data_IF_493689488449
#
_entry.id   IF_493689488449
#
_cell.length_a   1.000
_cell.length_b   1.000
_cell.length_c   1.000
_cell.angle_alpha   90.00
_cell.angle_beta   90.00
_cell.angle_gamma   90.00
#
_symmetry.space_group_name_H-M   'P 1'
#
loop_
_entity.id
_entity.type
_entity.pdbx_description
1 polymer ?
#
# COMPACT_ATOMS: atom_id res chain seq x y z
N UNK A 1 -6.00 -24.79 -2.43
CA UNK A 1 -5.94 -25.55 -1.18
C UNK A 1 -7.40 -25.29 -0.19
N UNK A 2 -7.16 -24.30 0.65
CA UNK A 2 -8.64 -23.86 1.19
C UNK A 2 -10.00 -23.96 0.58
N UNK A 3 -10.11 -23.24 -0.59
CA UNK A 3 -11.20 -23.55 -1.56
C UNK A 3 -11.86 -24.86 -2.09
N UNK A 4 -10.37 -25.88 -2.08
CA UNK A 4 -11.01 -27.31 -2.62
C UNK A 4 -11.19 -28.35 -1.32
N UNK A 5 -10.71 -28.00 0.16
CA UNK A 5 -10.44 -28.47 1.28
C UNK A 5 -12.48 -27.93 1.56
N UNK A 6 -13.03 -26.62 1.71
CA UNK A 6 -14.34 -26.44 1.27
C UNK A 6 -15.51 -26.44 0.84
N UNK A 7 -14.87 -26.91 -0.47
CA UNK A 7 -15.68 -27.58 -1.95
C UNK A 7 -15.77 -29.60 -1.43
N UNK A 8 -15.23 -29.96 0.03
CA UNK A 8 -15.48 -31.45 -0.03
C UNK A 8 -14.58 -32.00 -0.42
N UNK A 9 -12.78 -31.42 -0.75
CA UNK A 9 -11.62 -31.93 -1.15
C UNK A 9 -11.02 -33.07 0.66
N UNK A 10 -10.75 -33.62 0.56
CA UNK A 10 -10.30 -34.50 1.95
C UNK A 10 -8.74 -35.34 1.54
N UNK A 11 -8.59 -36.05 0.76
CA UNK A 11 -7.34 -36.06 0.25
C UNK A 11 -6.16 -35.46 0.19
N UNK A 12 -4.95 -35.89 0.89
CA UNK A 12 -3.96 -35.20 1.76
C UNK A 12 -3.19 -35.20 0.11
N UNK A 13 -3.18 -35.68 -0.80
CA UNK A 13 -2.56 -36.33 -1.91
C UNK A 13 -2.51 -35.37 -3.14
N UNK A 14 -4.05 -34.94 -3.24
CA UNK A 14 -4.25 -34.04 -4.05
C UNK A 14 -4.45 -32.35 -3.40
N UNK A 15 -4.62 -32.56 -2.35
CA UNK A 15 -4.73 -31.05 -1.48
C UNK A 15 -2.82 -30.59 -1.30
N UNK A 16 -2.09 -31.71 -1.67
CA UNK A 16 -0.35 -31.13 -1.40
C UNK A 16 -0.25 -30.65 -3.20
N UNK A 17 -0.89 -31.10 -3.89
CA UNK A 17 -0.58 -30.87 -4.97
C UNK A 17 -0.53 -29.03 -5.43
N UNK A 18 -1.59 -28.09 -4.43
CA UNK A 18 -1.91 -27.01 -4.43
C UNK A 18 -0.39 -26.26 -4.07
N UNK A 19 0.70 -26.87 -3.67
CA UNK A 19 1.87 -26.47 -3.44
C UNK A 19 2.08 -25.32 -3.98
N UNK A 20 2.69 -23.97 -3.17
CA UNK A 20 3.55 -23.11 -4.29
C UNK A 20 4.98 -23.45 -4.59
N UNK A 21 5.30 -22.35 -5.43
CA UNK A 21 6.93 -22.51 -5.97
C UNK A 21 7.15 -21.68 -4.63
N UNK A 22 8.47 -22.20 -4.14
CA UNK A 22 8.90 -21.46 -3.22
C UNK A 22 8.53 -21.71 -1.68
N UNK A 23 7.76 -22.94 -1.58
CA UNK A 23 6.82 -23.42 -0.57
C UNK A 23 8.69 -24.42 0.20
N UNK A 24 8.80 -24.12 1.68
CA UNK A 24 10.07 -24.78 2.12
C UNK A 24 9.52 -26.42 2.15
N UNK A 25 8.50 -26.64 3.02
CA UNK A 25 8.11 -27.93 3.21
C UNK A 25 7.92 -29.06 2.10
N UNK A 26 8.61 -29.75 1.99
CA UNK A 26 8.13 -30.85 0.56
C UNK A 26 6.57 -31.31 0.36
N UNK A 27 6.35 -32.00 -0.46
CA UNK A 27 5.08 -32.68 -0.59
C UNK A 27 4.33 -33.39 0.43
N UNK A 28 5.52 -34.40 0.99
CA UNK A 28 5.12 -35.26 1.58
C UNK A 28 5.16 -35.19 2.98
N UNK A 29 5.43 -33.65 3.09
CA UNK A 29 5.68 -33.26 4.82
C UNK A 29 3.81 -32.38 4.89
N UNK A 30 3.62 -32.06 3.91
CA UNK A 30 2.27 -31.27 3.69
C UNK A 30 1.22 -32.70 3.27
N UNK A 31 1.32 -33.10 3.10
CA UNK A 31 0.67 -35.03 2.97
C UNK A 31 0.34 -35.15 4.50
N UNK A 32 1.33 -35.24 5.26
CA UNK A 32 1.44 -35.71 6.62
C UNK A 32 0.54 -34.76 7.08
N UNK A 33 1.25 -33.59 6.82
CA UNK A 33 0.05 -32.46 7.80
C UNK A 33 -1.36 -32.09 7.40
N UNK A 34 -1.81 -32.95 6.56
CA UNK A 34 -2.98 -32.50 6.09
C UNK A 34 -4.01 -33.88 6.37
N UNK A 35 -3.19 -34.94 6.72
CA UNK A 35 -4.06 -36.33 7.42
C UNK A 35 -4.15 -36.24 9.40
N UNK A 36 -5.59 -35.76 9.09
CA UNK A 36 -6.31 -35.56 10.09
C UNK A 36 -7.79 -35.77 10.36
N UNK A 37 -8.25 -34.82 11.24
CA UNK A 37 -9.78 -35.20 11.50
C UNK A 37 -10.17 -34.02 10.75
N UNK A 38 -11.56 -33.93 10.64
CA UNK A 38 -11.79 -32.97 9.73
C UNK A 38 -13.07 -32.20 10.45
N UNK A 39 -13.11 -31.36 11.58
CA UNK A 39 -14.40 -31.26 12.14
C UNK A 39 -15.18 -29.87 11.31
N UNK A 40 -16.72 -29.98 11.36
CA UNK A 40 -17.28 -29.36 11.04
C UNK A 40 -17.69 -27.91 10.94
N UNK A 41 -17.41 -27.89 12.31
CA UNK A 41 -17.15 -26.00 12.91
C UNK A 41 -16.17 -25.45 12.59
N UNK A 42 -14.63 -26.21 12.79
CA UNK A 42 -13.76 -25.43 12.12
C UNK A 42 -13.61 -25.28 10.40
N UNK A 43 -14.55 -25.99 9.88
CA UNK A 43 -14.55 -25.98 8.29
C UNK A 43 -15.84 -25.20 8.04
N UNK A 44 -16.56 -24.68 9.15
CA UNK A 44 -17.39 -23.55 8.97
C UNK A 44 -17.12 -22.20 9.16
N UNK A 45 -15.66 -21.81 10.17
CA UNK A 45 -15.36 -20.74 10.27
C UNK A 45 -14.06 -20.65 9.45
N UNK A 46 -13.64 -21.64 8.62
CA UNK A 46 -12.66 -21.71 7.07
C UNK A 46 -14.03 -20.89 6.36
N UNK A 47 -15.23 -21.59 6.36
CA UNK A 47 -15.68 -21.01 5.09
C UNK A 47 -16.11 -19.27 4.94
N UNK A 48 -16.68 -19.18 6.65
CA UNK A 48 -16.73 -18.12 6.77
C UNK A 48 -15.22 -17.03 6.23
N UNK A 49 -13.96 -17.39 6.41
CA UNK A 49 -13.05 -16.40 6.84
C UNK A 49 -12.73 -16.90 5.11
N UNK A 50 -12.67 -17.26 4.00
CA UNK A 50 -13.11 -17.55 2.67
C UNK A 50 -13.71 -16.54 2.26
N UNK A 51 -14.96 -16.43 2.53
CA UNK A 51 -16.44 -15.66 2.26
C UNK A 51 -15.75 -13.71 2.31
N UNK A 52 -15.41 -13.72 3.79
CA UNK A 52 -14.70 -12.26 3.98
C UNK A 52 -13.33 -11.76 3.58
N UNK A 53 -12.78 -12.70 2.94
CA UNK A 53 -11.47 -12.59 2.29
C UNK A 53 -11.87 -12.19 1.03
N UNK A 54 -12.80 -12.96 0.26
CA UNK A 54 -13.30 -12.98 -1.69
C UNK A 54 -14.28 -11.29 -1.27
N UNK A 55 -15.45 -11.22 -0.13
CA UNK A 55 -15.99 -10.00 -0.42
C UNK A 55 -14.74 -8.70 -0.13
N UNK A 56 -14.00 -8.57 0.71
CA UNK A 56 -12.71 -7.81 0.81
C UNK A 56 -12.49 -7.20 -0.43
N UNK A 57 -11.71 -8.17 -0.96
CA UNK A 57 -11.20 -8.41 -2.52
C UNK A 57 -12.16 -7.76 -3.51
N UNK A 58 -13.54 -8.28 -3.57
CA UNK A 58 -14.34 -7.15 -4.53
C UNK A 58 -14.55 -5.94 -3.95
N UNK A 59 -14.16 -6.01 -2.69
CA UNK A 59 -14.38 -4.15 -2.10
C UNK A 59 -13.23 -3.63 -2.60
N UNK A 60 -12.13 -3.89 -2.65
CA UNK A 60 -11.02 -3.22 -2.86
C UNK A 60 -11.18 -2.52 -4.07
N UNK A 61 -11.26 -3.93 -5.04
CA UNK A 61 -11.26 -3.17 -6.35
C UNK A 61 -12.43 -2.60 -6.94
N UNK A 62 -13.16 -2.52 -6.28
CA UNK A 62 -14.28 -1.39 -6.41
C UNK A 62 -14.28 0.03 -5.73
N UNK A 63 -12.97 -0.32 -4.95
CA UNK A 63 -12.66 1.21 -4.79
C UNK A 63 -11.45 1.65 -5.47
N UNK A 64 -10.93 0.80 -5.95
CA UNK A 64 -9.45 0.75 -7.24
C UNK A 64 -10.38 1.58 -8.34
N UNK A 65 -11.33 0.72 -8.81
CA UNK A 65 -12.03 1.19 -9.63
C UNK A 65 -12.49 2.86 -9.43
N UNK A 66 -12.91 3.68 -8.53
CA UNK A 66 -13.90 4.31 -7.58
C UNK A 66 -12.44 5.43 -7.84
N UNK A 67 -11.36 5.09 -7.58
CA UNK A 67 -10.24 6.19 -7.49
C UNK A 67 -9.78 6.29 -9.12
N UNK A 68 -9.87 5.15 -9.95
CA UNK A 68 -9.16 5.48 -11.10
C UNK A 68 -10.07 6.52 -11.69
N UNK A 69 -11.56 6.68 -11.34
CA UNK A 69 -12.11 7.55 -11.96
C UNK A 69 -12.07 8.72 -11.96
N UNK A 70 -12.16 8.91 -10.13
CA UNK A 70 -11.86 10.22 -9.28
C UNK A 70 -10.23 10.80 -10.18
N UNK A 71 -9.43 10.10 -10.35
CA UNK A 71 -8.37 10.71 -10.94
C UNK A 71 -8.47 11.24 -12.48
N UNK A 72 -9.26 10.21 -13.03
CA UNK A 72 -9.84 10.99 -14.68
C UNK A 72 -10.52 12.36 -14.59
N UNK A 73 -11.23 12.66 -13.16
CA UNK A 73 -11.88 13.94 -13.56
C UNK A 73 -11.23 15.41 -12.89
N UNK A 74 -9.66 14.53 -12.04
CA UNK A 74 -8.63 15.72 -11.82
C UNK A 74 -8.39 16.90 -13.49
N UNK A 75 -8.06 17.52 -13.03
CA UNK A 75 -7.18 18.69 -13.60
C UNK A 75 -6.03 17.87 -14.15
N UNK A 76 -5.00 18.02 -15.34
CA UNK A 76 -3.71 17.47 -15.62
C UNK A 76 -2.98 19.39 -15.17
N UNK A 77 -1.98 18.68 -15.01
CA UNK A 77 -1.12 20.12 -14.60
C UNK A 77 0.03 20.15 -16.31
N UNK A 78 -0.12 19.16 -16.99
CA UNK A 78 0.41 19.02 -18.42
C UNK A 78 -0.64 19.75 -19.55
N UNK A 79 -1.20 19.36 -20.55
CA UNK A 79 -1.64 19.71 -21.19
C UNK A 79 -3.35 19.37 -21.57
N UNK A 80 -4.48 19.63 -21.43
CA UNK A 80 -5.65 18.89 -21.46
C UNK A 80 -5.31 17.41 -22.38
N UNK A 81 -6.39 16.46 -21.68
CA UNK A 81 -6.36 15.50 -22.34
C UNK A 81 -5.08 14.97 -23.20
N UNK A 82 -3.83 15.23 -22.69
CA UNK A 82 -2.38 14.44 -22.84
C UNK A 82 -2.25 13.03 -22.12
N UNK A 83 -2.15 12.30 -23.32
CA UNK A 83 -1.78 10.88 -22.81
C UNK A 83 -1.22 10.66 -21.55
N UNK A 84 -1.05 9.79 -20.94
CA UNK A 84 -0.50 9.49 -19.65
C UNK A 84 1.09 9.40 -19.74
N UNK A 85 1.66 10.28 -19.15
CA UNK A 85 3.39 10.05 -19.74
C UNK A 85 3.79 8.71 -19.65
N UNK A 86 4.72 8.48 -20.36
CA UNK A 86 5.65 7.61 -20.67
C UNK A 86 6.87 7.01 -19.21
N UNK A 87 6.29 7.25 -18.77
CA UNK A 87 7.20 6.72 -17.31
C UNK A 87 8.54 5.88 -17.20
N UNK A 88 9.56 6.32 -16.89
CA UNK A 88 10.67 4.71 -17.29
C UNK A 88 10.45 4.15 -16.35
N UNK A 89 10.72 2.92 -16.12
CA UNK A 89 10.36 1.47 -15.83
C UNK A 89 10.60 1.72 -14.23
N UNK A 90 9.12 1.75 -13.25
CA UNK A 90 9.61 1.83 -11.98
C UNK A 90 10.64 0.41 -11.80
N UNK A 91 11.71 0.53 -10.25
CA UNK A 91 12.19 -0.52 -9.92
C UNK A 91 11.34 -1.56 -9.49
N UNK A 92 11.44 -2.75 -9.93
CA UNK A 92 10.44 -4.25 -10.02
C UNK A 92 9.41 -4.27 -8.76
N UNK A 93 8.51 -3.57 -8.38
CA UNK A 93 7.79 -3.78 -7.13
C UNK A 93 7.99 -5.09 -6.98
N UNK A 94 8.22 -5.33 -6.11
CA UNK A 94 7.43 -6.58 -5.17
C UNK A 94 6.30 -6.48 -5.35
N UNK A 95 5.17 -7.89 -6.22
CA UNK A 95 4.33 -7.63 -6.30
C UNK A 95 3.51 -7.67 -4.65
N UNK A 96 3.34 -6.09 -4.20
CA UNK A 96 2.98 -5.99 -3.31
C UNK A 96 1.55 -6.30 -3.19
N UNK A 97 0.63 -7.53 -2.76
CA UNK A 97 -0.52 -7.71 -2.48
C UNK A 97 -1.37 -6.62 -1.89
N UNK A 98 -1.04 -5.50 -1.46
CA UNK A 98 -1.63 -4.06 -1.50
C UNK A 98 -1.19 -3.12 -2.85
N UNK A 99 -0.81 -3.55 -3.92
CA UNK A 99 -1.16 -2.94 -5.26
C UNK A 99 -2.25 -2.33 -5.69
N UNK A 100 -2.37 -1.04 -6.05
CA UNK A 100 -3.84 -0.95 -6.78
C UNK A 100 -3.71 -1.35 -7.96
N UNK A 101 -5.62 -1.67 -8.23
CA UNK A 101 -5.33 -2.61 -9.81
C UNK A 101 -5.08 -1.59 -10.90
N UNK A 102 -4.92 -0.65 -10.74
CA UNK A 102 -4.46 0.47 -12.42
C UNK A 102 -3.19 0.90 -11.98
N UNK A 103 -3.13 1.37 -13.47
CA UNK A 103 -1.47 2.45 -13.39
C UNK A 103 -1.48 3.79 -12.44
N UNK A 104 -2.15 3.48 -10.81
CA UNK A 104 -1.72 4.99 -10.37
C UNK A 104 -0.86 5.61 -10.74
N UNK A 105 0.89 5.42 -10.26
CA UNK A 105 1.63 6.37 -11.09
C UNK A 105 1.76 7.15 -11.74
N UNK A 106 1.14 7.07 -13.47
CA UNK A 106 0.63 7.69 -14.33
C UNK A 106 -0.41 8.88 -14.00
N UNK A 107 -1.02 8.00 -13.26
CA UNK A 107 -2.30 8.86 -13.10
C UNK A 107 -2.07 10.17 -12.10
N UNK A 108 -1.30 9.72 -10.84
CA UNK A 108 -0.69 10.74 -10.38
C UNK A 108 0.36 11.71 -10.66
N UNK A 109 1.42 10.87 -11.45
CA UNK A 109 2.10 11.82 -12.22
C UNK A 109 1.49 13.08 -13.23
N UNK A 110 0.21 12.72 -13.84
CA UNK A 110 -0.39 13.66 -14.68
C UNK A 110 -1.24 14.29 -13.76
N UNK A 111 -1.72 14.29 -12.91
CA UNK A 111 -2.39 15.37 -11.67
C UNK A 111 -1.40 16.02 -11.30
N UNK A 112 -0.20 16.11 -10.76
CA UNK A 112 0.57 16.56 -10.00
C UNK A 112 1.87 17.59 -10.99
N UNK A 113 1.69 16.76 -12.25
CA UNK A 113 3.28 17.32 -13.12
C UNK A 113 4.31 16.49 -13.07
N UNK A 114 4.47 15.31 -11.86
CA UNK A 114 6.28 15.29 -11.41
C UNK A 114 5.69 13.77 -11.03
N UNK A 115 7.00 12.94 -11.53
CA UNK A 115 6.41 11.25 -10.73
C UNK A 115 7.44 11.41 -9.63
N UNK A 116 6.72 11.64 -8.30
CA UNK A 116 7.11 11.15 -7.23
C UNK A 116 7.60 9.78 -7.00
N UNK A 117 6.81 8.97 -7.34
CA UNK A 117 7.40 7.34 -7.52
C UNK A 117 8.64 7.41 -7.93
N UNK A 118 9.91 8.24 -8.51
CA UNK A 118 10.83 8.69 -9.11
C UNK A 118 11.67 8.34 -7.84
N UNK A 119 10.91 9.03 -7.01
CA UNK A 119 11.79 9.33 -5.30
C UNK A 119 11.96 7.66 -4.45
N UNK A 120 13.63 7.90 -3.92
CA UNK A 120 13.81 6.39 -3.41
C UNK A 120 12.71 6.39 -2.23
N UNK A 121 12.54 5.20 -1.65
CA UNK A 121 11.03 5.04 -0.53
C UNK A 121 9.83 5.41 -1.12
N UNK A 122 9.84 6.25 -1.93
CA UNK A 122 8.42 6.04 -2.07
C UNK A 122 7.81 5.40 -3.15
N UNK A 123 6.59 4.56 -2.73
CA UNK A 123 5.73 3.68 -3.92
C UNK A 123 4.39 4.23 -4.25
N UNK A 124 3.38 4.26 -5.41
CA UNK A 124 2.51 4.77 -5.16
C UNK A 124 1.42 4.95 -4.48
N UNK A 125 1.36 3.80 -3.65
CA UNK A 125 0.08 4.07 -2.92
C UNK A 125 0.35 4.64 -1.80
N UNK A 126 2.16 5.36 -1.85
CA UNK A 126 2.47 5.91 -0.79
C UNK A 126 2.18 7.25 -1.12
N UNK A 127 2.68 7.18 -2.43
CA UNK A 127 1.93 8.80 -2.96
C UNK A 127 0.98 8.94 -2.97
N UNK A 128 -0.32 8.43 -3.38
CA UNK A 128 -1.19 8.01 -3.00
C UNK A 128 -1.91 9.07 -1.39
N UNK A 129 -1.26 7.96 -0.82
CA UNK A 129 -2.05 8.64 1.21
C UNK A 129 -1.38 9.89 1.20
N UNK A 130 -0.48 10.26 0.47
CA UNK A 130 0.20 11.56 0.93
C UNK A 130 -0.49 12.80 0.13
N UNK A 131 -1.27 12.47 -1.47
CA UNK A 131 -1.11 13.39 -1.82
C UNK A 131 -3.43 13.02 -1.28
N UNK A 132 -3.65 12.05 -1.03
CA UNK A 132 -5.24 12.52 -0.16
C UNK A 132 -5.14 13.24 1.00
N UNK A 133 -4.18 13.83 1.64
CA UNK A 133 -3.84 14.27 2.80
C UNK A 133 -3.75 15.50 2.40
N UNK A 134 -2.69 15.71 1.33
CA UNK A 134 -1.69 17.62 1.13
C UNK A 134 -2.91 18.02 0.04
N UNK A 135 -3.73 16.98 -0.82
CA UNK A 135 -4.03 17.87 -2.14
C UNK A 135 -3.23 18.00 -3.00
N UNK A 136 -3.52 18.77 -4.49
CA UNK A 136 -2.97 19.25 -4.86
C UNK A 136 -2.24 20.80 -5.03
N UNK A 137 -3.12 21.30 -4.26
CA UNK A 137 -2.63 22.63 -4.01
C UNK A 137 -1.03 22.91 -2.96
N UNK A 138 -0.18 23.15 -3.41
CA UNK A 138 1.04 22.85 -2.95
C UNK A 138 1.39 24.80 -2.48
N UNK A 139 0.44 26.03 -2.64
CA UNK A 139 0.48 27.37 -2.95
C UNK A 139 0.29 27.47 -1.04
N UNK A 140 -0.71 26.93 -0.70
CA UNK A 140 -0.92 27.46 0.48
C UNK A 140 0.02 26.94 1.89
N UNK A 141 1.53 26.71 1.01
CA UNK A 141 2.44 26.37 1.68
C UNK A 141 3.82 26.98 1.37
N UNK A 142 3.60 28.52 1.87
CA UNK A 142 4.95 29.88 1.63
C UNK A 142 6.12 29.14 1.20
N UNK A 143 6.83 28.09 2.04
CA UNK A 143 8.09 27.47 2.26
C UNK A 143 7.95 25.94 2.06
N UNK A 144 9.42 25.15 2.29
CA UNK A 144 9.59 23.59 2.83
C UNK A 144 9.42 23.85 4.16
N UNK A 145 10.03 24.78 4.91
CA UNK A 145 9.69 24.91 6.42
C UNK A 145 8.35 24.68 6.90
N UNK A 146 7.26 25.81 6.08
CA UNK A 146 5.62 25.94 6.58
C UNK A 146 5.15 24.05 6.65
N UNK A 147 5.51 23.48 5.21
CA UNK A 147 5.28 22.08 4.72
C UNK A 147 5.70 20.91 5.76
N UNK A 148 6.98 21.22 5.85
CA UNK A 148 7.77 20.26 7.11
C UNK A 148 7.00 20.42 8.44
N UNK A 149 7.03 21.59 9.37
CA UNK A 149 6.35 22.04 10.57
C UNK A 149 4.67 21.86 10.11
N UNK A 150 3.77 21.71 8.96
CA UNK A 150 2.31 21.33 9.04
C UNK A 150 2.14 19.81 9.60
N UNK A 151 3.34 18.77 8.85
CA UNK A 151 3.55 17.65 8.52
C UNK A 151 4.11 17.16 10.13
N UNK A 152 4.78 18.30 11.12
CA UNK A 152 5.10 17.87 12.01
C UNK A 152 6.57 16.80 12.04
N UNK A 153 7.02 17.39 11.30
CA UNK A 153 8.33 16.61 10.58
C UNK A 153 9.59 17.60 11.08
N UNK A 154 8.90 19.04 11.54
CA UNK A 154 10.08 19.86 11.85
C UNK A 154 10.95 19.84 13.25
N UNK A 155 11.85 19.66 13.68
CA UNK A 155 11.37 19.65 15.30
C UNK A 155 11.58 21.12 16.20
N UNK A 156 10.64 20.58 17.07
CA UNK A 156 10.75 21.50 17.88
C UNK A 156 11.50 21.36 19.42
N UNK A 157 12.54 22.50 19.36
CA UNK A 157 13.79 22.77 19.86
C UNK A 157 13.41 23.75 20.98
N UNK A 158 13.27 23.64 22.49
CA UNK A 158 13.09 24.28 23.57
C UNK A 158 15.06 24.81 23.75
N UNK A 159 15.38 26.15 23.63
CA UNK A 159 16.66 26.38 23.63
C UNK A 159 16.51 28.07 24.94
N UNK A 160 17.87 27.89 25.45
CA UNK A 160 18.17 28.68 26.45
C UNK A 160 19.35 29.14 26.82
N UNK A 161 19.23 30.68 26.42
CA UNK A 161 21.37 30.36 26.95
C UNK A 161 21.83 29.86 25.57
N UNK A 162 20.89 29.81 24.31
CA UNK A 162 22.05 29.32 23.26
C UNK A 162 22.31 28.04 23.08
N UNK A 163 21.68 27.17 24.15
CA UNK A 163 21.75 25.61 24.06
C UNK A 163 20.51 25.41 23.74
N UNK A 164 20.49 24.03 23.38
CA UNK A 164 18.79 23.50 23.13
C UNK A 164 18.87 22.28 24.18
N UNK A 165 17.73 22.73 25.23
CA UNK A 165 17.51 21.78 26.28
C UNK A 165 16.65 20.46 26.04
N UNK A 166 15.90 20.85 24.56
CA UNK A 166 15.16 19.72 24.37
C UNK A 166 14.80 19.75 22.93
N UNK A 167 14.89 18.43 21.99
CA UNK A 167 14.34 18.61 20.73
C UNK A 167 13.41 17.54 20.87
N UNK A 168 12.22 17.95 19.95
CA UNK A 168 11.07 16.89 19.92
C UNK A 168 10.62 17.14 18.35
N UNK A 169 9.74 16.23 17.99
CA UNK A 169 8.56 16.30 16.87
C UNK A 169 7.54 17.22 17.54
N UNK A 170 6.41 17.71 16.94
CA UNK A 170 5.01 17.76 17.52
C UNK A 170 4.20 16.81 17.34
N UNK A 171 3.47 16.26 17.83
CA UNK A 171 2.50 15.09 17.19
C UNK A 171 1.74 15.17 16.72
N UNK A 172 1.69 15.57 15.31
CA UNK A 172 0.21 15.43 14.22
C UNK A 172 -0.11 14.15 14.09
N UNK A 173 -1.69 14.10 13.89
CA UNK A 173 -2.32 13.01 13.37
C UNK A 173 -2.60 13.15 11.81
N UNK A 174 -1.88 13.11 11.25
CA UNK A 174 -2.15 13.32 9.49
C UNK A 174 -0.72 11.95 8.75
N UNK A 175 -1.82 11.68 8.13
CA UNK A 175 -1.08 9.90 7.66
C UNK A 175 -0.41 10.23 6.31
N UNK A 176 -0.29 11.53 5.69
CA UNK A 176 1.35 11.94 5.16
C UNK A 176 2.53 12.05 6.02
N UNK A 177 2.05 12.87 7.01
CA UNK A 177 3.59 12.11 7.97
C UNK A 177 3.88 11.00 8.38
N UNK A 178 3.48 9.57 8.61
CA UNK A 178 3.71 8.63 8.92
C UNK A 178 4.00 8.10 7.63
N UNK A 179 3.23 8.41 6.03
CA UNK A 179 3.59 8.17 5.12
C UNK A 179 5.52 8.52 4.53
N UNK A 180 5.69 10.17 4.74
CA UNK A 180 7.24 10.37 5.25
C UNK A 180 8.03 9.54 5.90
N UNK A 181 7.75 9.40 7.07
CA UNK A 181 8.52 8.49 7.73
C UNK A 181 8.58 6.99 7.11
N UNK A 182 7.41 6.42 7.04
CA UNK A 182 7.80 5.22 6.74
C UNK A 182 8.59 4.81 5.42
N UNK A 183 8.82 6.16 4.38
CA UNK A 183 9.45 6.48 3.36
C UNK A 183 10.90 6.49 3.24
N UNK A 184 11.37 7.35 4.48
CA UNK A 184 12.33 7.73 4.99
C UNK A 184 13.33 6.27 5.55
N UNK A 185 12.42 5.21 6.59
CA UNK A 185 12.82 3.79 6.92
C UNK A 185 13.29 3.22 5.66
N UNK A 186 12.17 3.36 4.93
CA UNK A 186 12.99 2.59 3.90
C UNK A 186 13.86 2.79 2.57
N UNK A 187 14.75 3.94 2.64
CA UNK A 187 15.65 4.36 2.23
C UNK A 187 17.09 4.19 3.40
N UNK A 188 16.79 3.69 4.32
CA UNK A 188 17.98 3.37 5.48
C UNK A 188 18.07 1.93 6.03
N UNK A 189 17.17 1.10 5.64
CA UNK A 189 17.14 -0.55 5.06
C UNK A 189 18.11 -0.76 3.86
#
# INVERSE_FOLDING_TARGET
MLRAIIAGERDPQCLAQFRQPGCNHSAAEIVKALTGTWDDAQLFVLQQAVDLFDYYTTKIAECDTKLEQQYQTMESRGEPNAPLPDLPPAKPESKSKNALTFNARAQIARVIGVDLVAVMGLSAVTVQTILSEIGTDMERFPTVKHFCSWLGLAPHNDISGGNVLRSRTMQVRNRANQAFRQAAQNVIG
#
